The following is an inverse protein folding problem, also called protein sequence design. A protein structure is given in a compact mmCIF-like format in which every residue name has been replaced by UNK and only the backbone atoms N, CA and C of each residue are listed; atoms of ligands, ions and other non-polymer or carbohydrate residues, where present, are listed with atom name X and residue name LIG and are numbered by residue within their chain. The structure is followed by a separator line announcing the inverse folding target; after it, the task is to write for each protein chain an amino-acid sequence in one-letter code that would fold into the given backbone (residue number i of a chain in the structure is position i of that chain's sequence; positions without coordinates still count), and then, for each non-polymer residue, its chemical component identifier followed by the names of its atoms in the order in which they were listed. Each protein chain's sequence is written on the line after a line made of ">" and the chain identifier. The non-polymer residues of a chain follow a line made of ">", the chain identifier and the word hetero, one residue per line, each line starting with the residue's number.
data_IF_123885784703
#
_entry.id   IF_123885784703
#
_cell.length_a   1.000
_cell.length_b   1.000
_cell.length_c   1.000
_cell.angle_alpha   90.00
_cell.angle_beta   90.00
_cell.angle_gamma   90.00
#
_symmetry.space_group_name_H-M   'P 1'
#
loop_
_entity.id
_entity.type
_entity.pdbx_description
1 polymer ?
#
# COMPACT_ATOMS: atom_id res chain seq x y z
N UNK A 1 11.73 -1.20 -10.14
CA UNK A 1 12.37 -0.11 -9.73
C UNK A 1 12.19 -0.27 -7.98
N UNK A 2 13.17 0.20 -6.84
CA UNK A 2 13.18 -0.22 -5.98
C UNK A 2 13.51 1.38 -5.55
N UNK A 3 12.84 2.15 -3.95
CA UNK A 3 13.47 2.65 -3.47
C UNK A 3 13.50 2.51 -2.32
N UNK A 4 15.09 2.85 -1.57
CA UNK A 4 15.58 2.12 -0.36
C UNK A 4 15.24 0.66 -0.07
N UNK A 5 15.42 -0.08 -1.05
CA UNK A 5 15.29 -1.47 -1.47
C UNK A 5 13.93 -1.82 -1.34
N UNK A 6 13.30 -0.88 -1.40
CA UNK A 6 11.97 -1.28 -1.35
C UNK A 6 10.79 -1.07 -2.58
N UNK A 7 10.54 -2.45 -3.28
CA UNK A 7 9.58 -2.09 -4.82
C UNK A 7 8.60 -1.52 -4.67
N UNK A 8 8.60 -0.61 -5.52
CA UNK A 8 7.09 0.50 -6.11
C UNK A 8 5.88 -0.29 -6.48
N UNK A 9 4.98 0.14 -6.06
CA UNK A 9 3.65 0.13 -6.26
C UNK A 9 3.49 0.77 -7.52
N UNK A 10 3.37 -0.07 -8.77
CA UNK A 10 2.87 0.34 -10.32
C UNK A 10 1.57 0.89 -10.33
N UNK A 11 0.51 1.54 -10.43
CA UNK A 11 -0.42 1.53 -11.13
C UNK A 11 -0.14 1.89 -12.92
N UNK A 12 -0.37 0.65 -13.74
CA UNK A 12 -0.09 0.37 -14.88
C UNK A 12 -1.16 1.31 -15.87
N UNK A 13 -2.46 1.45 -15.26
CA UNK A 13 -3.29 2.35 -16.24
C UNK A 13 -3.14 3.78 -16.39
N UNK A 14 -2.33 4.50 -15.14
CA UNK A 14 -2.17 5.99 -15.09
C UNK A 14 -0.55 5.76 -15.42
N UNK A 15 -0.10 4.57 -15.17
CA UNK A 15 1.47 4.61 -15.52
C UNK A 15 2.56 5.74 -14.35
N UNK A 16 1.93 5.19 -13.36
CA UNK A 16 2.03 5.97 -11.68
C UNK A 16 2.82 5.29 -10.94
N UNK A 17 4.24 5.36 -10.25
CA UNK A 17 5.15 5.03 -9.14
C UNK A 17 4.24 5.81 -8.24
N UNK A 18 4.17 4.85 -7.08
CA UNK A 18 3.89 4.96 -5.39
C UNK A 18 5.02 5.11 -4.79
N UNK A 19 5.30 5.98 -4.25
CA UNK A 19 6.47 6.14 -2.89
C UNK A 19 6.09 6.61 -1.82
N UNK A 20 5.50 6.07 -0.79
CA UNK A 20 5.56 5.86 0.80
C UNK A 20 6.75 6.67 1.48
N UNK A 21 6.54 7.69 2.10
CA UNK A 21 7.36 8.60 2.59
C UNK A 21 7.85 7.82 3.88
N UNK A 22 8.82 7.30 4.53
CA UNK A 22 9.13 6.76 5.13
C UNK A 22 8.79 8.05 6.63
N UNK A 23 8.04 7.90 7.54
CA UNK A 23 7.97 8.64 8.85
C UNK A 23 9.60 9.07 9.69
N UNK A 24 9.58 10.29 9.91
CA UNK A 24 10.94 10.76 10.59
C UNK A 24 12.49 10.33 9.88
N UNK A 25 12.50 9.82 8.69
CA UNK A 25 13.35 9.73 7.89
C UNK A 25 13.92 10.97 7.70
N UNK A 26 15.64 10.61 7.62
CA UNK A 26 16.47 11.86 7.28
C UNK A 26 16.35 12.08 5.60
N UNK A 27 16.45 11.03 4.82
CA UNK A 27 16.16 10.34 3.94
C UNK A 27 15.18 10.29 2.80
N UNK A 28 13.84 10.53 3.90
CA UNK A 28 12.58 10.55 2.93
C UNK A 28 12.43 10.92 1.73
N UNK A 29 12.61 11.97 1.15
CA UNK A 29 13.13 12.95 -0.01
C UNK A 29 14.34 12.67 -0.85
N UNK A 30 15.02 11.59 -0.28
CA UNK A 30 16.32 11.58 -1.37
C UNK A 30 16.73 9.43 -0.82
N UNK A 31 15.59 9.24 -1.56
CA UNK A 31 15.70 7.37 -1.16
C UNK A 31 17.08 6.98 -2.88
N UNK A 32 17.44 6.41 -1.96
CA UNK A 32 18.79 5.30 -2.77
C UNK A 32 17.59 4.69 -3.72
N UNK A 33 18.01 5.01 -4.98
CA UNK A 33 17.09 4.16 -6.11
C UNK A 33 17.87 3.11 -6.75
N UNK A 34 17.45 1.96 -6.84
CA UNK A 34 17.78 0.84 -7.43
C UNK A 34 16.79 0.31 -8.90
N UNK A 35 17.12 -0.52 -10.10
CA UNK A 35 16.21 -0.78 -10.69
C UNK A 35 17.16 -2.02 -11.68
N UNK A 36 16.32 -2.97 -11.57
CA UNK A 36 16.47 -4.07 -12.45
C UNK A 36 16.67 -3.80 -13.98
N UNK A 37 18.17 -4.02 -14.12
CA UNK A 37 17.99 -3.47 -15.61
C UNK A 37 18.89 -4.56 -16.23
N UNK A 38 18.93 -4.95 -17.89
CA UNK A 38 19.82 -5.48 -18.35
C UNK A 38 20.55 -4.26 -19.17
N UNK A 39 21.85 -4.03 -19.67
CA UNK A 39 22.14 -3.08 -20.57
C UNK A 39 22.04 -1.39 -20.13
N UNK A 40 22.80 -0.40 -20.16
CA UNK A 40 22.93 0.80 -19.39
C UNK A 40 21.93 1.84 -19.26
N UNK A 41 20.80 1.07 -19.08
CA UNK A 41 19.61 2.12 -18.61
C UNK A 41 20.00 2.76 -17.26
N UNK A 42 19.19 4.25 -17.64
CA UNK A 42 19.60 5.11 -16.05
C UNK A 42 18.66 5.86 -16.02
N UNK A 43 18.41 6.65 -15.20
CA UNK A 43 17.10 6.73 -14.26
C UNK A 43 16.86 8.44 -14.14
N UNK A 44 16.40 9.31 -14.45
CA UNK A 44 16.50 10.41 -13.98
C UNK A 44 15.03 10.44 -13.44
N UNK A 45 15.09 11.84 -12.51
CA UNK A 45 13.77 12.50 -11.78
C UNK A 45 13.99 13.91 -12.54
N UNK A 46 12.60 14.18 -13.09
CA UNK A 46 12.13 15.57 -14.02
C UNK A 46 11.50 15.87 -13.00
N UNK A 47 12.19 16.97 -11.47
CA UNK A 47 11.50 17.45 -10.83
C UNK A 47 13.12 17.97 -9.61
N UNK A 48 13.15 19.05 -9.35
CA UNK A 48 13.98 20.11 -8.77
C UNK A 48 13.99 19.28 -6.95
N UNK A 49 13.38 19.01 -6.82
CA UNK A 49 13.02 18.46 -5.45
C UNK A 49 12.07 17.77 -5.05
N UNK A 50 11.68 16.72 -4.22
CA UNK A 50 10.85 16.63 -3.57
C UNK A 50 10.44 17.08 -2.29
N UNK A 51 9.42 17.78 -2.07
CA UNK A 51 9.38 18.56 -0.41
C UNK A 51 8.13 18.04 0.17
N UNK A 52 7.82 18.41 1.64
CA UNK A 52 6.26 18.24 2.22
C UNK A 52 5.77 19.17 1.59
N UNK A 53 5.23 20.24 0.83
CA UNK A 53 4.66 20.73 0.82
C UNK A 53 4.16 20.17 -1.29
N UNK A 54 5.05 19.92 -2.09
CA UNK A 54 4.72 19.03 -3.08
C UNK A 54 4.14 17.75 -2.81
N UNK A 55 4.30 16.87 -1.77
CA UNK A 55 3.80 16.16 -1.55
C UNK A 55 1.97 16.50 -0.96
N UNK A 56 2.21 16.72 -0.26
CA UNK A 56 0.61 17.58 0.62
C UNK A 56 -0.19 17.99 -0.49
N UNK A 57 -0.06 18.84 -1.74
CA UNK A 57 -0.97 19.25 -2.97
C UNK A 57 -0.79 17.92 -3.98
N UNK A 58 -0.44 16.79 -3.44
CA UNK A 58 -0.52 15.68 -4.57
C UNK A 58 0.43 16.69 -5.87
N UNK A 59 1.19 16.71 -5.88
CA UNK A 59 2.01 17.07 -7.02
C UNK A 59 2.49 15.73 -7.42
N UNK A 60 2.25 15.40 -8.85
CA UNK A 60 2.53 14.18 -9.86
C UNK A 60 4.22 14.84 -10.07
N UNK A 61 5.55 14.18 -9.50
CA UNK A 61 6.59 14.22 -10.18
C UNK A 61 6.90 13.34 -11.34
N UNK A 62 7.97 13.75 -12.36
CA UNK A 62 7.68 12.89 -13.64
C UNK A 62 9.84 11.95 -13.42
N UNK A 63 9.22 10.83 -13.93
CA UNK A 63 10.49 9.70 -13.42
C UNK A 63 10.48 9.23 -14.92
N UNK A 64 12.06 9.53 -15.62
CA UNK A 64 12.44 8.88 -17.04
C UNK A 64 13.83 8.26 -16.92
N UNK A 65 13.12 6.55 -17.51
CA UNK A 65 13.98 5.70 -17.92
C UNK A 65 14.29 5.76 -18.82
N UNK A 66 15.60 5.16 -19.05
CA UNK A 66 15.99 5.23 -20.44
C UNK A 66 17.11 5.01 -20.62
N UNK A 67 17.89 4.35 -22.11
CA UNK A 67 19.31 3.91 -22.39
C UNK A 67 19.01 4.87 -23.71
N UNK A 68 20.47 4.43 -24.65
CA UNK A 68 21.03 4.99 -25.84
C UNK A 68 19.61 4.82 -27.40
N UNK A 69 18.50 4.05 -27.09
CA UNK A 69 17.63 3.76 -27.90
C UNK A 69 16.36 4.11 -27.28
N UNK A 70 16.13 3.97 -26.46
CA UNK A 70 14.75 4.32 -26.29
C UNK A 70 14.77 5.20 -24.43
N UNK A 71 13.27 5.42 -24.53
CA UNK A 71 12.65 6.10 -23.10
C UNK A 71 11.52 6.17 -22.63
N UNK A 72 10.95 6.28 -21.09
CA UNK A 72 9.65 5.80 -21.08
C UNK A 72 9.34 6.47 -19.57
N UNK A 73 8.44 7.13 -19.90
CA UNK A 73 8.48 7.86 -18.54
C UNK A 73 7.44 7.81 -17.75
N UNK A 74 7.33 7.84 -16.49
CA UNK A 74 6.34 7.53 -15.45
C UNK A 74 6.21 8.89 -14.89
N UNK A 75 4.77 8.82 -13.95
CA UNK A 75 4.57 9.26 -12.79
C UNK A 75 5.16 8.88 -11.54
N UNK A 76 5.67 9.90 -10.73
CA UNK A 76 5.75 9.44 -9.19
C UNK A 76 4.34 10.08 -8.31
N UNK A 77 3.80 9.39 -7.42
CA UNK A 77 3.40 9.72 -6.73
C UNK A 77 4.19 9.77 -5.20
N UNK A 78 4.59 10.67 -4.54
CA UNK A 78 4.96 10.74 -2.72
C UNK A 78 3.56 11.24 -1.75
N UNK A 79 3.98 9.56 -0.91
CA UNK A 79 2.55 10.07 0.14
C UNK A 79 3.42 9.72 1.40
N UNK A 80 2.76 10.77 2.49
CA UNK A 80 3.25 9.72 4.14
C UNK A 80 2.35 9.10 4.57
N UNK A 81 1.22 8.32 3.64
CA UNK A 81 0.52 7.24 3.95
C UNK A 81 1.17 5.86 3.67
N UNK A 82 0.86 4.97 4.60
CA UNK A 82 0.99 3.48 3.82
C UNK A 82 0.41 2.88 3.00
N UNK A 83 1.26 1.82 2.26
CA UNK A 83 0.86 1.81 0.58
C UNK A 83 0.03 0.31 0.88
N UNK A 84 -1.01 -0.17 0.63
CA UNK A 84 -1.90 -1.39 1.00
C UNK A 84 -2.03 -1.79 -0.69
N UNK A 85 -1.65 -3.03 -1.62
CA UNK A 85 -2.00 -3.77 -2.60
C UNK A 85 -2.93 -4.82 -1.99
N UNK A 86 -4.07 -5.19 -2.49
CA UNK A 86 -4.55 -6.65 -2.84
C UNK A 86 -4.86 -6.75 -3.98
N UNK A 87 -4.28 -8.01 -4.30
CA UNK A 87 -4.25 -8.81 -4.86
C UNK A 87 -5.28 -10.20 -4.92
N UNK A 88 -6.07 -10.01 -5.64
CA UNK A 88 -7.23 -11.24 -6.10
C UNK A 88 -7.62 -11.79 -7.44
N UNK A 89 -8.18 -12.77 -7.86
CA UNK A 89 -8.49 -13.08 -8.75
C UNK A 89 -10.14 -12.95 -8.85
N UNK A 90 -10.53 -11.94 -10.24
CA UNK A 90 -11.81 -10.99 -10.43
C UNK A 90 -12.64 -12.21 -11.04
N UNK A 91 -12.03 -13.48 -11.71
CA UNK A 91 -12.66 -14.53 -12.28
C UNK A 91 -13.41 -15.99 -11.23
N UNK A 92 -12.78 -15.49 -10.07
CA UNK A 92 -12.61 -16.46 -9.27
C UNK A 92 -14.29 -16.58 -8.32
N UNK A 93 -15.48 -17.24 -9.09
CA UNK A 93 -16.86 -17.25 -8.68
C UNK A 93 -16.60 -18.45 -7.41
N UNK A 94 -15.28 -19.10 -6.80
CA UNK A 94 -15.68 -20.20 -5.77
C UNK A 94 -16.64 -20.13 -4.85
N UNK A 95 -16.87 -18.79 -4.36
CA UNK A 95 -17.35 -18.41 -3.26
C UNK A 95 -18.39 -16.95 -3.43
N UNK A 96 -19.77 -17.32 -3.07
CA UNK A 96 -20.68 -15.94 -3.44
C UNK A 96 -20.50 -15.31 -2.37
N UNK A 97 -19.46 -15.45 -1.66
CA UNK A 97 -19.26 -14.03 -0.79
C UNK A 97 -17.72 -13.93 0.12
N UNK A 98 -17.16 -14.05 -0.65
CA UNK A 98 -15.60 -13.62 -0.18
C UNK A 98 -14.88 -14.72 -1.65
N UNK A 99 -13.78 -13.79 -2.02
CA UNK A 99 -12.66 -14.89 -2.76
C UNK A 99 -10.83 -14.77 -2.08
N UNK A 100 -10.61 -15.85 -2.64
CA UNK A 100 -8.79 -15.55 -1.87
C UNK A 100 -8.31 -14.32 -2.46
N UNK A 101 -7.76 -13.50 -1.75
CA UNK A 101 -6.40 -13.03 -2.04
C UNK A 101 -4.91 -12.75 -1.35
N UNK A 102 -4.12 -11.96 -1.67
CA UNK A 102 -2.71 -11.80 -0.74
C UNK A 102 -2.73 -10.44 -1.15
N UNK A 103 -1.71 -9.54 0.16
CA UNK A 103 -1.86 -8.24 0.54
C UNK A 103 -0.83 -8.20 0.53
N UNK A 104 0.04 -7.05 0.23
CA UNK A 104 1.04 -6.40 -0.05
C UNK A 104 1.11 -5.43 1.01
N UNK A 105 1.50 -5.29 2.05
CA UNK A 105 0.97 -3.81 2.91
C UNK A 105 2.90 -3.32 2.91
N UNK A 106 3.10 -2.19 2.79
CA UNK A 106 4.01 -0.85 2.99
C UNK A 106 3.57 -0.10 4.35
N UNK A 107 4.20 -0.49 5.51
CA UNK A 107 4.30 0.22 6.55
C UNK A 107 5.55 1.03 6.68
N UNK A 108 4.70 2.56 6.79
CA UNK A 108 5.79 3.68 6.64
C UNK A 108 6.48 4.06 8.14
N UNK A 109 5.89 3.55 8.97
CA UNK A 109 6.28 4.28 10.78
C UNK A 109 7.55 4.23 10.64
N UNK A 110 8.49 4.78 10.87
CA UNK A 110 9.88 4.82 11.80
C UNK A 110 10.00 4.13 12.16
N UNK A 111 9.42 3.30 13.42
CA UNK A 111 10.15 2.55 14.32
C UNK A 111 9.70 0.94 13.88
N UNK A 112 9.64 0.89 12.36
CA UNK A 112 8.96 -0.90 12.20
C UNK A 112 10.24 -1.21 11.40
N UNK A 113 10.79 -2.41 12.04
CA UNK A 113 11.99 -3.41 11.10
C UNK A 113 11.44 -3.66 10.23
N UNK A 114 10.42 -4.48 9.90
CA UNK A 114 9.96 -4.66 8.41
C UNK A 114 8.82 -4.20 8.04
N UNK A 115 9.53 -3.49 6.89
CA UNK A 115 8.28 -2.56 6.49
C UNK A 115 7.40 -2.99 5.41
N UNK A 116 7.63 -4.16 5.10
CA UNK A 116 6.76 -4.89 4.22
C UNK A 116 5.90 -6.13 4.95
N UNK A 117 4.83 -6.52 4.65
CA UNK A 117 3.84 -7.17 4.94
C UNK A 117 3.23 -7.92 3.93
N UNK A 118 3.57 -9.22 3.84
CA UNK A 118 2.90 -10.34 3.00
C UNK A 118 2.03 -11.43 3.41
N UNK A 119 0.96 -11.40 3.43
CA UNK A 119 0.27 -12.52 3.94
C UNK A 119 -1.01 -12.69 3.02
N UNK A 120 -1.49 -14.15 2.93
CA UNK A 120 -2.54 -14.60 1.69
C UNK A 120 -3.82 -14.36 3.16
N UNK A 121 -4.97 -14.54 2.41
CA UNK A 121 -6.12 -14.00 3.13
C UNK A 121 -7.74 -14.57 2.44
N UNK A 122 -9.05 -13.73 2.73
CA UNK A 122 -10.22 -13.97 2.11
C UNK A 122 -10.32 -12.36 2.18
N UNK A 123 -10.74 -11.79 0.82
CA UNK A 123 -11.96 -10.72 0.89
C UNK A 123 -13.09 -10.82 0.32
N UNK A 124 -13.54 -10.04 1.24
CA UNK A 124 -15.10 -9.40 0.56
C UNK A 124 -15.22 -8.24 0.69
N UNK A 125 -15.94 -8.01 -0.61
CA UNK A 125 -16.35 -6.84 -1.38
C UNK A 125 -17.43 -6.31 -1.62
N UNK A 126 -17.93 -5.03 -0.77
CA UNK A 126 -19.34 -4.72 -0.85
C UNK A 126 -19.55 -3.42 -1.18
N UNK A 127 -19.76 -2.69 -2.45
CA UNK A 127 -19.45 -1.42 -3.17
C UNK A 127 -17.99 -1.33 -3.16
N UNK A 128 -17.87 0.06 -2.44
CA UNK A 128 -16.63 0.75 -1.96
C UNK A 128 -16.52 0.54 -0.62
N UNK A 129 -16.73 -0.45 -0.08
CA UNK A 129 -16.60 -1.20 1.08
C UNK A 129 -15.64 -2.53 1.29
N UNK A 130 -14.55 -2.67 1.84
CA UNK A 130 -13.78 -3.69 1.43
C UNK A 130 -13.79 -4.68 3.09
N UNK A 131 -13.79 -6.01 3.02
CA UNK A 131 -13.16 -6.25 4.35
C UNK A 131 -12.35 -7.57 3.97
N UNK A 132 -11.27 -7.73 5.02
CA UNK A 132 -10.44 -9.00 4.85
C UNK A 132 -9.80 -9.67 6.27
N UNK A 133 -9.52 -10.93 5.93
CA UNK A 133 -8.93 -11.59 7.10
C UNK A 133 -7.83 -12.46 6.38
N UNK A 134 -6.41 -12.30 7.70
CA UNK A 134 -5.48 -13.08 6.88
C UNK A 134 -5.25 -13.95 7.61
N UNK A 135 -4.88 -15.04 6.98
CA UNK A 135 -3.99 -16.24 7.22
C UNK A 135 -2.49 -16.63 7.32
N UNK A 136 -2.27 -17.53 8.21
CA UNK A 136 -0.87 -18.21 7.96
C UNK A 136 -0.99 -19.19 7.30
N UNK A 137 0.40 -19.87 6.79
CA UNK A 137 0.28 -21.02 6.39
C UNK A 137 1.50 -21.56 7.46
N UNK A 138 0.87 -22.38 8.27
CA UNK A 138 1.13 -23.08 9.54
C UNK A 138 1.55 -24.56 8.93
N UNK A 139 3.10 -24.97 9.10
CA UNK A 139 3.63 -26.17 9.08
C UNK A 139 2.63 -27.22 9.37
N UNK A 140 2.03 -28.18 8.39
CA UNK A 140 1.03 -28.91 8.32
C UNK A 140 -0.85 -28.82 7.86
N UNK A 141 -0.47 -27.62 7.12
CA UNK A 141 -1.71 -27.48 5.96
C UNK A 141 -2.78 -27.11 6.67
N UNK A 142 -2.84 -27.05 8.14
CA UNK A 142 -4.27 -26.29 8.77
C UNK A 142 -4.24 -24.93 8.58
N UNK A 143 -5.56 -24.60 7.96
CA UNK A 143 -5.65 -23.28 8.35
C UNK A 143 -6.00 -22.38 9.59
N UNK A 144 -5.30 -21.83 10.12
CA UNK A 144 -5.73 -20.94 11.52
C UNK A 144 -6.02 -19.69 10.96
N UNK A 145 -7.09 -18.95 11.04
CA UNK A 145 -7.13 -17.49 11.17
C UNK A 145 -6.08 -16.72 11.93
N UNK A 146 -5.34 -16.10 11.06
CA UNK A 146 -4.29 -15.42 11.72
C UNK A 146 -4.68 -14.17 12.32
N UNK A 147 -3.92 -14.35 13.95
CA UNK A 147 -4.46 -12.74 14.51
C UNK A 147 -2.86 -12.07 14.06
N UNK A 148 -2.59 -11.87 12.58
CA UNK A 148 -1.48 -10.92 12.19
C UNK A 148 -1.76 -9.31 12.59
N UNK A 149 -0.72 -8.86 12.96
CA UNK A 149 -0.87 -7.38 13.44
C UNK A 149 -0.32 -6.39 12.57
N UNK A 150 -1.26 -5.78 11.62
CA UNK A 150 -0.84 -4.69 10.55
C UNK A 150 -0.81 -3.06 11.34
N UNK A 151 0.30 -2.29 10.84
CA UNK A 151 0.11 -0.74 11.04
C UNK A 151 0.60 -0.77 12.40
N UNK A 152 0.63 -1.66 13.25
CA UNK A 152 0.67 -1.81 14.95
C UNK A 152 -0.73 -1.92 15.61
N UNK A 153 -1.65 -2.22 14.83
CA UNK A 153 -2.86 -2.34 14.59
C UNK A 153 -3.12 -3.66 15.80
N UNK A 154 -4.26 -3.88 17.23
CA UNK A 154 -4.20 -5.19 17.56
C UNK A 154 -4.71 -6.38 16.69
N UNK A 155 -4.19 -7.29 16.66
CA UNK A 155 -4.20 -8.55 15.87
C UNK A 155 -5.99 -8.77 15.54
N UNK A 156 -6.57 -8.79 14.63
CA UNK A 156 -7.98 -9.13 14.42
C UNK A 156 -8.38 -10.38 13.25
N UNK A 157 -9.24 -10.86 13.24
CA UNK A 157 -9.88 -11.70 12.24
C UNK A 157 -10.16 -11.14 11.35
N UNK A 158 -10.85 -10.33 11.06
CA UNK A 158 -11.35 -8.79 10.09
C UNK A 158 -11.00 -7.74 10.52
N UNK A 159 -10.28 -7.22 9.18
CA UNK A 159 -10.28 -5.91 9.07
C UNK A 159 -11.08 -5.41 7.87
N UNK A 160 -11.10 -3.63 8.15
CA UNK A 160 -12.36 -3.34 7.36
C UNK A 160 -11.80 -1.77 6.63
N UNK A 161 -12.01 -1.91 5.23
CA UNK A 161 -11.67 -0.99 4.87
C UNK A 161 -12.95 -0.12 4.17
N UNK A 162 -13.14 1.33 4.87
CA UNK A 162 -13.90 2.20 4.37
C UNK A 162 -13.36 3.84 3.53
N UNK A 163 -14.17 3.79 2.50
CA UNK A 163 -13.39 4.82 1.70
C UNK A 163 -13.20 6.20 2.43
N UNK A 164 -12.80 7.00 1.97
CA UNK A 164 -13.11 8.81 2.92
C UNK A 164 -13.76 9.39 2.21
N UNK A 165 -14.38 9.42 2.77
CA UNK A 165 -15.80 10.52 2.43
C UNK A 165 -15.53 12.08 2.86
N UNK A 166 -14.58 12.53 2.70
CA UNK A 166 -14.49 14.18 3.02
C UNK A 166 -14.63 14.39 4.89
N UNK A 167 -13.69 14.68 5.38
CA UNK A 167 -13.59 15.63 6.92
C UNK A 167 -14.01 14.23 8.07
N UNK A 168 -12.75 13.42 7.81
CA UNK A 168 -12.34 12.83 8.83
C UNK A 168 -10.72 13.52 9.44
N UNK A 169 -10.95 14.41 10.52
CA UNK A 169 -9.56 14.90 10.99
C UNK A 169 -9.01 13.45 11.88
N UNK A 170 -7.83 13.90 11.62
CA UNK A 170 -6.63 13.18 12.49
C UNK A 170 -7.47 12.92 13.96
N UNK A 171 -8.16 14.19 14.70
CA UNK A 171 -8.47 13.83 15.90
C UNK A 171 -9.26 12.68 16.62
N UNK A 172 -10.05 12.24 15.74
CA UNK A 172 -11.08 10.99 16.19
C UNK A 172 -9.91 9.67 16.56
N UNK A 173 -8.46 9.71 16.04
CA UNK A 173 -7.48 8.87 16.24
C UNK A 173 -7.71 8.12 17.48
N UNK A 174 -8.08 8.66 18.22
CA UNK A 174 -7.63 8.28 20.21
C UNK A 174 -8.64 6.93 20.41
N UNK A 175 -7.95 5.70 19.89
CA UNK A 175 -7.94 4.65 20.91
C UNK A 175 -7.22 3.28 19.35
N UNK A 176 -5.81 3.56 19.01
CA UNK A 176 -5.08 2.40 17.94
C UNK A 176 -6.04 2.01 17.09
N UNK A 177 -7.76 2.04 16.52
CA UNK A 177 -8.50 1.46 15.69
C UNK A 177 -8.60 1.43 14.53
N UNK A 178 -8.38 2.78 13.99
CA UNK A 178 -7.94 2.45 12.28
C UNK A 178 -6.55 3.37 11.56
N UNK A 179 -6.44 3.40 10.76
CA UNK A 179 -5.65 3.96 9.98
C UNK A 179 -5.57 4.36 8.87
N UNK A 180 -5.36 5.31 8.27
CA UNK A 180 -5.35 5.98 6.90
C UNK A 180 -4.21 5.16 6.14
N UNK A 181 -4.83 4.84 4.71
CA UNK A 181 -4.15 3.83 3.52
C UNK A 181 -4.01 4.21 2.00
N UNK A 182 -3.20 3.71 1.22
CA UNK A 182 -3.35 4.54 -0.07
C UNK A 182 -3.67 2.71 -0.51
N UNK A 183 -4.94 2.81 -0.75
CA UNK A 183 -5.71 1.55 -1.01
C UNK A 183 -4.83 1.40 -2.55
N UNK A 184 -4.63 -0.35 -2.94
CA UNK A 184 -4.84 -0.81 -4.14
C UNK A 184 -5.28 -1.93 -4.18
N UNK A 185 -6.07 -2.01 -5.62
CA UNK A 185 -6.62 -3.72 -5.65
C UNK A 185 -5.87 -3.82 -7.30
N UNK A 186 -5.31 -4.96 -7.14
CA UNK A 186 -4.82 -5.59 -8.42
C UNK A 186 -3.69 -4.53 -8.65
N UNK A 187 -2.80 -3.96 -8.09
CA UNK A 187 -1.93 -2.74 -8.34
C UNK A 187 -2.56 -1.48 -9.08
N UNK A 188 -4.18 -1.26 -8.86
CA UNK A 188 -4.79 -0.48 -10.21
C UNK A 188 -5.31 0.95 -8.18
N UNK A 189 -4.62 2.04 -8.10
CA UNK A 189 -4.95 3.13 -7.34
C UNK A 189 -6.59 2.90 -6.98
N UNK A 190 -7.00 2.79 -5.98
CA UNK A 190 -8.40 3.12 -5.53
C UNK A 190 -9.02 4.49 -4.66
N UNK A 191 -7.72 5.17 -3.85
CA UNK A 191 -8.01 6.15 -3.49
C UNK A 191 -7.57 5.80 -1.63
N UNK A 192 -7.72 7.09 -0.93
CA UNK A 192 -7.30 6.76 0.17
C UNK A 192 -8.38 5.98 1.25
N UNK A 193 -8.02 5.17 1.91
CA UNK A 193 -9.33 4.20 3.08
C UNK A 193 -9.09 4.61 3.97
N UNK A 194 -9.88 4.90 5.34
CA UNK A 194 -9.99 4.26 6.57
C UNK A 194 -9.57 2.86 6.94
N UNK A 195 -8.22 2.13 7.25
CA UNK A 195 -7.91 0.59 7.78
C UNK A 195 -8.02 0.30 9.25
N UNK A 196 -9.62 -0.40 9.52
CA UNK A 196 -9.80 -0.32 10.99
C UNK A 196 -10.33 -1.95 11.13
N UNK A 197 -10.54 -2.21 12.58
CA UNK A 197 -11.74 -3.63 12.44
C UNK A 197 -13.03 -3.05 13.10
N UNK A 198 -14.06 -3.90 13.23
CA UNK A 198 -15.39 -3.66 13.69
C UNK A 198 -15.39 -4.52 14.95
N UNK A 199 -14.85 -3.86 16.02
CA UNK A 199 -15.09 -4.75 17.05
C UNK A 199 -16.37 -5.09 17.86
N UNK A 200 -17.76 -5.53 17.20
CA UNK A 200 -18.45 -6.19 17.53
C UNK A 200 -18.67 -6.78 19.33
N UNK A 201 -17.94 -6.92 19.71
CA UNK A 201 -17.64 -7.48 20.97
C UNK A 201 -18.47 -6.70 22.14
N UNK A 202 -18.77 -5.22 21.76
CA UNK A 202 -20.11 -4.65 22.76
C UNK A 202 -21.21 -4.45 21.86
N UNK A 203 -21.97 -5.17 22.24
CA UNK A 203 -23.70 -5.25 22.75
C UNK A 203 -24.16 -6.60 23.64
#
# INVERSE_FOLDING_TARGET
>A
IRFNDYKLIIDEKSNTLYYSLINDSSNKYNPKVEYDANNNVKLAVWADEITDEKVKSDYQFKIMIYNEKEYHIYNLKCTDLPLLNISYNQNDETNKNSVPMEIYLFDNLSNIPNKITISKGKLKINDDNYSFSLHMLTPGKNKRNNKLSILNMKPNSEYVLSKVNQDISQEDNLENKIHLVELFLNNEYQGIYLLGFNDTRKQ
#
